data_IF_948025113961
#
_entry.id   IF_948025113961
#
_cell.length_a   1.000
_cell.length_b   1.000
_cell.length_c   1.000
_cell.angle_alpha   90.00
_cell.angle_beta   90.00
_cell.angle_gamma   90.00
#
_symmetry.space_group_name_H-M   'P 1'
#
loop_
_entity.id
_entity.type
_entity.pdbx_description
1 polymer ?
#
# COMPACT_ATOMS: atom_id res chain seq x y z
N UNK A 1 12.66 27.55 13.06
CA UNK A 1 12.63 26.23 12.50
C UNK A 1 11.08 26.26 12.14
N UNK A 2 10.74 26.48 10.86
CA UNK A 2 9.51 26.64 10.49
C UNK A 2 9.16 24.70 9.95
N UNK A 3 8.34 24.46 10.54
CA UNK A 3 7.39 23.03 10.26
C UNK A 3 6.62 23.59 9.02
N UNK A 4 6.40 23.08 7.95
CA UNK A 4 5.51 23.23 6.94
C UNK A 4 4.53 22.20 7.10
N UNK A 5 3.49 22.21 7.71
CA UNK A 5 2.36 21.30 7.56
C UNK A 5 2.00 21.16 6.04
N UNK A 6 1.72 19.66 5.86
CA UNK A 6 1.48 19.03 3.96
C UNK A 6 -0.13 19.10 4.43
N UNK A 7 -0.92 19.56 3.94
CA UNK A 7 -2.47 19.80 3.83
C UNK A 7 -3.17 18.91 2.10
N UNK A 8 -3.67 18.31 1.92
CA UNK A 8 -4.63 17.78 0.91
C UNK A 8 -5.29 16.14 1.18
N UNK A 9 -6.02 16.59 0.24
CA UNK A 9 -6.39 14.91 -0.25
C UNK A 9 -6.24 13.68 -0.34
N UNK A 10 -4.86 13.52 -0.58
CA UNK A 10 -3.48 12.68 -0.72
C UNK A 10 -3.14 12.07 0.85
N UNK A 11 -3.04 13.54 1.91
CA UNK A 11 -2.28 12.87 3.32
C UNK A 11 -3.64 11.97 3.92
N UNK A 12 -5.10 13.02 3.64
CA UNK A 12 -6.03 12.42 3.96
C UNK A 12 -6.52 10.71 4.00
N UNK A 13 -6.12 10.79 2.51
CA UNK A 13 -6.23 9.32 2.29
C UNK A 13 -5.52 8.66 2.54
N UNK A 14 -3.99 8.45 3.05
CA UNK A 14 -3.39 7.54 3.02
C UNK A 14 -3.56 7.68 4.80
N UNK A 15 -4.06 8.68 5.64
CA UNK A 15 -4.00 8.77 6.76
C UNK A 15 -5.51 7.27 7.34
N UNK A 16 -6.71 7.84 6.51
CA UNK A 16 -7.64 6.25 6.11
C UNK A 16 -7.00 4.81 6.39
N UNK A 17 -6.28 4.70 4.94
CA UNK A 17 -5.28 3.10 4.65
C UNK A 17 -4.58 2.76 5.84
N UNK A 18 -4.36 3.87 6.34
CA UNK A 18 -2.86 3.61 7.14
C UNK A 18 -4.10 2.60 8.91
N UNK A 19 -5.22 2.97 9.24
CA UNK A 19 -6.05 2.24 10.21
C UNK A 19 -6.28 0.86 9.54
N UNK A 20 -6.12 0.35 8.49
CA UNK A 20 -6.62 -0.83 7.52
C UNK A 20 -5.29 -1.26 7.25
N UNK A 21 -4.54 -0.70 7.95
CA UNK A 21 -2.99 -1.69 7.23
C UNK A 21 -3.13 -2.86 8.31
N UNK A 22 -2.22 -3.82 7.94
CA UNK A 22 -2.07 -5.05 8.92
C UNK A 22 -0.67 -4.25 9.84
N UNK A 23 -0.81 -4.69 10.65
CA UNK A 23 0.33 -3.96 12.02
C UNK A 23 1.79 -4.23 11.01
N UNK A 24 3.08 -3.43 11.08
CA UNK A 24 4.22 -3.40 10.04
C UNK A 24 4.33 -3.83 8.89
N UNK A 25 2.78 -3.96 8.25
CA UNK A 25 2.54 -3.81 6.96
C UNK A 25 2.67 -3.15 5.60
N UNK A 26 3.02 -2.71 4.75
CA UNK A 26 2.78 -2.20 3.40
C UNK A 26 1.34 -1.86 2.46
N UNK A 27 0.70 -0.66 2.71
CA UNK A 27 0.03 -0.63 1.68
C UNK A 27 0.16 0.42 0.52
N UNK A 28 0.10 -0.14 -0.85
CA UNK A 28 0.33 0.88 -1.99
C UNK A 28 -1.17 1.05 -2.65
N UNK A 29 -1.86 2.30 -2.83
CA UNK A 29 -2.82 2.57 -4.12
C UNK A 29 -2.03 1.67 -5.59
N UNK A 30 -3.51 2.03 -6.24
CA UNK A 30 -3.35 1.27 -7.51
C UNK A 30 -2.32 1.44 -8.38
N UNK A 31 -2.61 3.16 -8.51
CA UNK A 31 -1.52 4.25 -9.46
C UNK A 31 -0.18 2.92 -9.26
N UNK A 32 0.44 3.34 -7.78
CA UNK A 32 1.71 2.97 -7.46
C UNK A 32 1.94 1.14 -7.99
N UNK A 33 0.94 0.63 -7.21
CA UNK A 33 0.79 -0.68 -7.90
C UNK A 33 0.82 -1.01 -9.71
N UNK A 34 0.00 -0.50 -10.28
CA UNK A 34 0.23 -0.65 -11.72
C UNK A 34 1.38 -0.22 -12.08
N UNK A 35 2.37 0.68 -11.97
CA UNK A 35 4.22 0.93 -11.70
C UNK A 35 5.02 0.19 -11.24
N UNK A 36 4.43 -0.90 -10.27
CA UNK A 36 5.48 -1.68 -9.21
C UNK A 36 4.64 -3.02 -9.33
N UNK A 37 3.64 -3.38 -9.94
CA UNK A 37 3.57 -4.45 -9.76
C UNK A 37 4.27 -6.19 -10.64
N UNK A 38 5.35 -5.77 -11.33
CA UNK A 38 6.29 -6.27 -12.23
C UNK A 38 7.63 -6.60 -11.40
N UNK A 39 7.97 -5.90 -10.37
CA UNK A 39 8.88 -6.27 -9.39
C UNK A 39 8.92 -7.43 -8.84
N UNK A 40 9.83 -8.53 -9.59
CA UNK A 40 9.56 -10.07 -8.89
C UNK A 40 10.06 -10.39 -7.49
N UNK A 41 10.34 -9.33 -6.84
CA UNK A 41 10.86 -9.23 -5.25
C UNK A 41 9.57 -9.21 -4.25
N UNK A 42 8.24 -8.49 -5.16
CA UNK A 42 6.98 -8.26 -4.30
C UNK A 42 5.90 -8.96 -5.05
N UNK A 43 4.76 -8.98 -3.72
CA UNK A 43 3.91 -9.94 -3.86
C UNK A 43 2.85 -8.78 -3.91
N UNK A 44 1.96 -8.70 -4.24
CA UNK A 44 0.53 -7.49 -4.11
C UNK A 44 -0.52 -8.50 -4.25
N UNK A 45 -1.42 -8.15 -2.93
CA UNK A 45 -3.02 -8.91 -2.77
C UNK A 45 -3.54 -7.23 -2.88
N UNK A 46 -4.63 -7.43 -3.58
CA UNK A 46 -5.38 -6.45 -3.26
C UNK A 46 -6.72 -6.38 -1.97
N UNK A 47 -6.56 -5.68 -1.80
CA UNK A 47 -7.36 -5.20 -0.31
C UNK A 47 -9.14 -5.60 -0.99
N UNK A 48 -9.84 -6.48 -0.34
CA UNK A 48 -11.40 -6.71 -0.28
C UNK A 48 -12.02 -5.97 0.48
N UNK A 49 -11.47 -5.26 1.58
CA UNK A 49 -12.37 -3.77 3.23
C UNK A 49 -12.84 -3.29 1.88
N UNK A 50 -14.14 -2.73 3.24
CA UNK A 50 -15.40 -1.71 2.39
C UNK A 50 -14.46 -0.45 2.90
N UNK A 51 -13.41 0.10 3.54
CA UNK A 51 -13.16 1.18 3.82
C UNK A 51 -11.98 1.46 2.34
N UNK A 52 -12.07 0.45 1.50
CA UNK A 52 -10.35 0.47 0.24
C UNK A 52 -11.29 -0.53 -0.64
N UNK A 53 -12.54 -0.27 -0.55
CA UNK A 53 -13.93 -1.17 -2.02
C UNK A 53 -13.75 -0.22 -2.93
N UNK A 54 -13.89 -0.56 -4.08
CA UNK A 54 -14.35 0.26 -5.45
C UNK A 54 -15.71 0.84 -5.30
N UNK A 55 -16.48 0.26 -4.35
CA UNK A 55 -17.75 1.29 -3.89
C UNK A 55 -17.60 2.64 -2.92
N UNK A 56 -15.94 2.47 -2.30
CA UNK A 56 -15.84 4.17 -1.96
C UNK A 56 -14.68 4.67 -2.33
N UNK A 57 -14.47 4.13 -3.53
CA UNK A 57 -13.49 4.93 -4.74
C UNK A 57 -11.99 5.21 -3.89
N UNK A 58 -11.78 4.31 -3.53
CA UNK A 58 -9.82 3.33 -3.36
C UNK A 58 -10.06 1.50 -3.49
N UNK A 59 -8.90 2.38 -4.31
CA UNK A 59 -8.59 0.43 -4.55
C UNK A 59 -6.80 0.44 -3.96
N UNK A 60 -6.75 -0.64 -2.89
CA UNK A 60 -5.05 -0.71 -2.19
C UNK A 60 -4.85 -2.32 -2.19
N UNK A 61 -3.75 -2.52 -2.44
CA UNK A 61 -2.97 -3.58 -2.33
C UNK A 61 -1.94 -3.96 -0.88
N UNK A 62 -2.01 -5.26 -0.54
CA UNK A 62 -0.90 -5.37 0.79
C UNK A 62 0.57 -5.80 -0.52
N UNK A 63 1.77 -5.08 0.17
CA UNK A 63 3.21 -5.29 -0.26
C UNK A 63 3.39 -6.74 0.76
N UNK A 64 4.11 -7.77 0.18
CA UNK A 64 4.70 -8.10 0.59
C UNK A 64 5.92 -8.89 0.14
N UNK A 65 7.00 -8.85 0.87
CA UNK A 65 8.12 -9.59 -0.03
C UNK A 65 8.49 -10.84 -0.10
N UNK A 66 8.78 -11.28 -1.14
CA UNK A 66 9.32 -12.62 -1.99
C UNK A 66 10.62 -13.50 -1.19
N UNK A 67 9.66 -13.89 -0.21
CA UNK A 67 11.23 -14.82 0.83
C UNK A 67 11.55 -15.54 -0.36
N UNK A 68 12.33 -15.85 -1.14
CA UNK A 68 13.20 -16.02 -1.91
C UNK A 68 14.32 -17.27 -1.02
N UNK A 69 14.23 -18.02 -0.59
CA UNK A 69 15.24 -19.25 0.11
C UNK A 69 16.48 -18.65 -0.68
N UNK A 70 17.17 -17.76 0.60
CA UNK A 70 19.24 -17.95 0.09
C UNK A 70 19.40 -19.56 -0.12
N UNK A 71 19.64 -19.76 -1.40
CA UNK A 71 20.59 -20.67 -1.64
C UNK A 71 21.52 -20.24 -0.65
N UNK A 72 21.78 -21.52 0.19
CA UNK A 72 23.03 -21.16 0.62
C UNK A 72 24.02 -22.35 -0.26
N UNK A 73 24.86 -21.82 -1.25
CA UNK A 73 25.64 -22.11 -2.03
C UNK A 73 26.82 -22.70 -1.21
#
# INVERSE_FOLDING_TARGET
SSVNDIFGTTVNRCAKINRTAPANGLIVGEEFYENAKNLENYNFKKISSEIVSPEHGFVGYVVTRNLKKKDNS
#
